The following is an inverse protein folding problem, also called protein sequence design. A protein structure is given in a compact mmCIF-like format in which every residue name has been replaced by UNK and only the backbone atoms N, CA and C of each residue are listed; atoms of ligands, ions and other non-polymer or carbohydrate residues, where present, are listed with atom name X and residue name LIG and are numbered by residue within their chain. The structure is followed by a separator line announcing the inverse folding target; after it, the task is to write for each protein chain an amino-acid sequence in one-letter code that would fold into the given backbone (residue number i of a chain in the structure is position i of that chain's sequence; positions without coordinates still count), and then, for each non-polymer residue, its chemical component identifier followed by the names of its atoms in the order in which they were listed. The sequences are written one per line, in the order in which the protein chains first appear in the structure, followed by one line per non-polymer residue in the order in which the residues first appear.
data_IF_495989150310
#
_entry.id   IF_495989150310
#
_cell.length_a   1.000
_cell.length_b   1.000
_cell.length_c   1.000
_cell.angle_alpha   90.00
_cell.angle_beta   90.00
_cell.angle_gamma   90.00
#
_symmetry.space_group_name_H-M   'P 1'
#
loop_
_entity.id
_entity.type
_entity.pdbx_description
1 polymer ?
#
# COMPACT_ATOMS: atom_id res chain seq x y z
N UNK A 1 -20.01 -10.78 6.03
CA UNK A 1 -19.18 -10.68 6.03
C UNK A 1 -18.15 -9.89 5.88
N UNK A 2 -18.58 -10.79 5.77
CA UNK A 2 -17.90 -10.35 5.34
C UNK A 2 -17.03 -10.56 4.95
N UNK A 3 -17.35 -10.82 4.69
CA UNK A 3 -16.71 -11.21 4.50
C UNK A 3 -16.33 -11.57 4.78
N UNK A 4 -16.58 -11.32 3.97
CA UNK A 4 -15.69 -11.84 3.59
C UNK A 4 -15.40 -11.48 3.75
N UNK A 5 -15.70 -12.19 3.36
CA UNK A 5 -15.14 -12.59 3.18
C UNK A 5 -14.61 -12.53 2.32
N UNK A 6 -15.01 -12.87 2.59
CA UNK A 6 -14.63 -12.88 2.04
C UNK A 6 -14.11 -13.68 1.57
N UNK A 7 -13.96 -13.75 1.66
CA UNK A 7 -13.27 -14.43 1.55
C UNK A 7 -13.08 -14.81 0.80
N UNK A 8 -12.99 -15.29 1.12
CA UNK A 8 -12.77 -15.64 0.82
C UNK A 8 -11.84 -16.41 0.84
N UNK A 9 -12.28 -16.50 0.61
CA UNK A 9 -11.47 -17.24 -0.03
C UNK A 9 -11.23 -17.46 -0.34
N UNK A 10 -11.60 -18.24 -0.11
CA UNK A 10 -10.67 -18.79 -0.50
C UNK A 10 -10.55 -19.99 -0.81
N UNK A 11 -10.82 -19.93 -1.01
CA UNK A 11 -9.68 -20.98 -0.83
C UNK A 11 -10.23 -21.32 -1.25
N UNK A 12 -10.06 -22.10 -1.41
CA UNK A 12 -9.63 -22.41 -1.69
C UNK A 12 -10.03 -22.70 -2.18
N UNK A 13 -9.76 -22.85 -3.36
CA UNK A 13 -10.17 -23.28 -3.52
C UNK A 13 -9.06 -24.46 -3.72
N UNK A 14 -10.12 -25.34 -4.43
CA UNK A 14 -9.26 -26.35 -4.77
C UNK A 14 -7.65 -26.64 -4.92
N UNK A 15 -7.47 -27.26 -5.51
CA UNK A 15 -6.22 -27.66 -5.73
C UNK A 15 -5.52 -26.65 -5.30
N UNK A 16 -5.91 -25.90 -4.31
CA UNK A 16 -4.99 -24.42 -4.34
C UNK A 16 -3.64 -24.57 -3.61
N UNK A 17 -3.08 -23.55 -4.13
CA UNK A 17 -1.75 -22.97 -3.57
C UNK A 17 -2.02 -22.49 -1.79
N UNK A 18 -0.70 -23.57 -1.66
CA UNK A 18 -0.40 -23.04 0.07
C UNK A 18 -0.08 -22.05 0.36
N UNK A 19 0.03 -21.42 -0.52
CA UNK A 19 0.77 -19.70 -0.82
C UNK A 19 -0.30 -18.22 -0.48
N UNK A 20 -0.22 -17.93 0.52
CA UNK A 20 -1.36 -16.43 0.72
C UNK A 20 -1.41 -16.11 -1.05
N UNK A 21 -2.65 -15.47 -1.16
CA UNK A 21 -2.85 -15.01 -2.91
C UNK A 21 -2.71 -13.66 -2.05
N UNK A 22 -1.47 -13.00 -2.53
CA UNK A 22 -1.11 -11.31 -2.12
C UNK A 22 -0.96 -10.71 -3.23
N UNK A 23 -1.98 -10.02 -3.78
CA UNK A 23 -2.30 -9.46 -5.03
C UNK A 23 -3.28 -8.22 -4.69
N UNK A 24 -3.34 -7.89 -3.23
CA UNK A 24 -4.03 -6.82 -2.53
C UNK A 24 -2.97 -5.79 -1.89
N UNK A 25 -2.78 -4.50 -2.54
CA UNK A 25 -2.05 -3.42 -2.47
C UNK A 25 -3.18 -2.47 -1.56
N UNK A 26 -2.72 -1.90 -0.25
CA UNK A 26 -3.40 -1.11 -0.10
C UNK A 26 -2.88 0.44 0.07
N UNK A 27 -3.48 1.41 -0.17
CA UNK A 27 -3.31 2.70 -0.73
C UNK A 27 -4.14 3.86 0.65
N UNK A 28 -3.32 4.76 0.97
CA UNK A 28 -3.32 5.30 1.85
C UNK A 28 -2.96 6.89 1.22
N UNK A 29 -4.33 7.88 1.26
CA UNK A 29 -4.56 8.96 0.58
C UNK A 29 -5.94 9.86 0.98
N UNK A 30 -5.79 10.99 1.41
CA UNK A 30 -6.81 11.39 1.41
C UNK A 30 -7.26 12.33 0.27
N UNK A 31 -6.83 12.20 -0.73
CA UNK A 31 -7.25 12.52 -1.90
C UNK A 31 -8.36 11.59 -2.91
N UNK A 32 -9.66 11.79 -2.65
CA UNK A 32 -10.33 10.54 -3.45
C UNK A 32 -10.04 10.54 -4.85
N UNK A 33 -9.95 11.71 -5.74
CA UNK A 33 -9.68 11.47 -6.51
C UNK A 33 -8.04 10.37 -7.09
N UNK A 34 -7.19 10.70 -6.05
CA UNK A 34 -6.07 10.01 -6.04
C UNK A 34 -6.63 8.47 -6.03
N UNK A 35 -6.79 8.39 -5.44
CA UNK A 35 -7.41 6.92 -4.30
C UNK A 35 -8.09 6.08 -5.69
N UNK A 36 -9.15 6.93 -7.02
CA UNK A 36 -9.88 6.68 -7.58
C UNK A 36 -8.65 6.37 -8.65
N UNK A 37 -7.92 6.98 -8.66
CA UNK A 37 -7.08 6.51 -10.19
C UNK A 37 -5.72 5.38 -9.84
N UNK A 38 -5.53 5.55 -8.64
CA UNK A 38 -4.52 4.18 -8.23
C UNK A 38 -5.17 2.96 -8.25
N UNK A 39 -6.43 2.87 -7.52
CA UNK A 39 -7.63 1.62 -7.93
C UNK A 39 -7.43 1.49 -9.00
N UNK A 40 -7.65 2.58 -10.24
CA UNK A 40 -7.76 1.66 -11.74
C UNK A 40 -6.59 1.39 -11.94
N UNK A 41 -5.91 2.08 -11.56
CA UNK A 41 -4.20 1.69 -12.58
C UNK A 41 -4.04 -0.09 -12.01
N UNK A 42 -4.22 -0.39 -10.53
CA UNK A 42 -3.58 -1.41 -9.90
C UNK A 42 -4.75 -2.30 -11.00
N UNK A 43 -5.58 -2.24 -10.85
CA UNK A 43 -6.59 -3.05 -11.22
C UNK A 43 -6.49 -3.49 -12.56
N UNK A 44 -6.11 -2.01 -13.53
CA UNK A 44 -5.58 -2.52 -14.97
C UNK A 44 -4.09 -3.60 -15.03
N UNK A 45 -3.66 -3.69 -13.91
CA UNK A 45 -2.30 -4.68 -13.67
C UNK A 45 -2.79 -5.79 -13.21
N UNK A 46 -3.69 -6.40 -12.68
CA UNK A 46 -3.89 -7.71 -11.90
C UNK A 46 -3.99 -7.62 -10.84
N UNK A 47 -4.08 -6.20 -9.99
CA UNK A 47 -3.90 -5.82 -8.62
C UNK A 47 -4.87 -5.39 -7.66
N UNK A 48 -5.59 -6.07 -6.94
CA UNK A 48 -6.61 -5.28 -6.42
C UNK A 48 -6.58 -4.55 -5.17
N UNK A 49 -7.08 -3.81 -4.76
CA UNK A 49 -6.77 -2.36 -3.87
C UNK A 49 -7.50 -2.06 -2.59
N UNK A 50 -7.16 -1.99 -1.70
CA UNK A 50 -8.00 -1.20 -0.75
C UNK A 50 -7.86 -0.28 -0.09
N UNK A 51 -8.56 0.72 -0.12
CA UNK A 51 -8.46 2.13 -0.04
C UNK A 51 -8.72 2.90 1.40
N UNK A 52 -7.78 3.71 1.73
CA UNK A 52 -7.68 4.70 3.00
C UNK A 52 -8.17 6.05 2.81
N UNK A 53 -8.73 6.98 3.42
CA UNK A 53 -8.75 8.20 2.82
C UNK A 53 -7.86 8.74 4.20
N UNK A 54 -7.75 8.48 5.26
CA UNK A 54 -6.88 8.86 6.27
C UNK A 54 -6.30 7.72 6.92
N UNK A 55 -5.13 8.13 7.53
CA UNK A 55 -4.14 7.22 8.80
C UNK A 55 -5.03 6.48 9.68
N UNK A 56 -5.82 7.28 10.19
CA UNK A 56 -6.98 6.77 11.24
C UNK A 56 -7.53 5.39 10.47
N UNK A 57 -8.74 5.69 9.37
CA UNK A 57 -8.99 4.45 8.53
C UNK A 57 -8.54 3.45 8.56
N UNK A 58 -6.40 3.96 8.25
CA UNK A 58 -5.64 2.73 7.92
C UNK A 58 -6.19 1.68 9.00
N UNK A 59 -5.39 2.72 10.39
CA UNK A 59 -5.06 1.64 11.68
C UNK A 59 -6.10 1.13 12.29
N UNK A 60 -6.93 1.50 11.63
CA UNK A 60 -8.36 0.82 12.63
C UNK A 60 -8.54 -0.82 11.49
N UNK A 61 -7.84 -0.76 10.56
CA UNK A 61 -8.13 -2.33 10.30
C UNK A 61 -7.46 -3.01 10.52
N UNK A 62 -7.48 -4.45 10.19
CA UNK A 62 -7.15 -5.10 10.52
C UNK A 62 -6.36 -6.36 9.33
N UNK A 63 -5.34 -7.29 9.57
CA UNK A 63 -4.92 -7.87 8.75
C UNK A 63 -4.07 -7.17 7.47
N UNK A 64 -3.32 -6.80 8.24
CA UNK A 64 -2.18 -5.78 7.42
C UNK A 64 -1.33 -6.59 6.68
N UNK A 65 -0.75 -7.44 6.79
CA UNK A 65 -0.13 -8.95 6.29
C UNK A 65 -0.92 -9.76 5.51
N UNK A 66 -2.01 -9.18 4.93
CA UNK A 66 -2.21 -9.37 3.68
C UNK A 66 -2.02 -8.80 2.10
N UNK A 67 -1.23 -7.90 2.53
CA UNK A 67 -0.96 -6.73 1.44
C UNK A 67 0.16 -6.81 0.84
N UNK A 68 0.61 -6.87 -0.46
CA UNK A 68 1.75 -7.07 -1.04
C UNK A 68 2.55 -6.13 -0.77
N UNK A 69 2.14 -4.79 -0.58
CA UNK A 69 2.57 -3.68 -0.17
C UNK A 69 1.63 -2.61 0.23
N UNK A 70 2.21 -1.40 0.79
CA UNK A 70 1.10 0.44 1.20
C UNK A 70 1.93 0.97 0.24
N UNK A 71 0.53 1.92 -0.61
CA UNK A 71 1.41 3.32 -1.30
C UNK A 71 0.73 3.92 -0.23
N UNK A 72 1.51 4.94 -0.03
CA UNK A 72 1.16 5.86 1.05
C UNK A 72 1.68 7.32 0.58
N UNK A 73 0.68 8.29 1.35
CA UNK A 73 0.76 9.70 0.83
C UNK A 73 1.53 9.97 2.22
N UNK A 74 2.49 10.85 2.13
CA UNK A 74 3.23 11.11 2.99
C UNK A 74 2.70 12.06 4.13
N UNK A 75 1.83 13.15 2.84
CA UNK A 75 0.98 14.41 3.31
C UNK A 75 -0.69 14.09 3.72
N UNK A 76 -0.66 13.14 5.06
CA UNK A 76 -1.92 12.71 5.10
C UNK A 76 -2.36 14.57 5.92
N UNK A 77 -3.94 14.04 6.42
CA UNK A 77 -4.18 15.54 6.90
C UNK A 77 -4.34 15.08 8.39
N UNK A 78 -4.24 13.86 8.46
CA UNK A 78 -4.26 13.52 10.30
C UNK A 78 -3.04 13.31 10.84
N UNK A 79 -1.98 12.77 9.97
CA UNK A 79 -0.60 12.52 10.26
C UNK A 79 0.53 12.24 9.29
N UNK A 80 1.56 12.55 9.24
CA UNK A 80 2.50 12.11 8.24
C UNK A 80 2.32 10.65 8.01
N UNK A 81 2.67 10.35 7.00
CA UNK A 81 2.60 8.60 6.28
C UNK A 81 3.99 8.19 6.93
N UNK A 82 5.53 8.67 7.25
CA UNK A 82 6.80 8.19 7.50
C UNK A 82 6.15 8.04 9.36
N UNK A 83 5.78 8.69 9.94
CA UNK A 83 5.41 8.32 11.43
C UNK A 83 4.29 7.24 11.12
N UNK A 84 3.40 7.16 10.32
CA UNK A 84 2.46 6.28 10.28
C UNK A 84 3.46 4.94 10.65
N UNK A 85 3.79 4.57 8.89
CA UNK A 85 4.63 3.73 8.92
C UNK A 85 5.71 3.23 10.07
N UNK A 86 6.32 3.87 10.75
CA UNK A 86 7.11 4.00 12.21
C UNK A 86 6.43 3.27 13.06
N UNK A 87 5.43 3.71 13.51
CA UNK A 87 4.28 2.83 14.30
C UNK A 87 3.81 1.53 13.99
N UNK A 88 3.74 1.11 12.25
CA UNK A 88 3.77 0.01 11.88
C UNK A 88 4.36 -0.77 12.08
N UNK A 89 5.31 0.05 11.77
CA UNK A 89 6.76 -1.11 11.91
C UNK A 89 7.54 -1.34 13.58
N UNK A 90 7.26 -0.56 14.43
CA UNK A 90 7.39 -0.80 16.06
C UNK A 90 6.15 -1.74 16.53
N UNK A 91 5.38 -2.23 15.51
CA UNK A 91 4.06 -3.03 15.94
C UNK A 91 4.00 -4.59 14.98
N UNK A 92 5.38 -4.85 14.72
CA UNK A 92 6.21 -6.27 13.95
C UNK A 92 5.55 -6.05 12.29
N UNK A 93 4.56 -4.94 12.05
CA UNK A 93 4.30 -5.00 10.75
C UNK A 93 5.51 -4.43 9.60
N UNK A 94 6.21 -5.81 8.75
CA UNK A 94 6.99 -5.24 7.90
C UNK A 94 6.43 -5.06 6.57
N UNK A 95 5.12 -4.99 6.19
CA UNK A 95 4.84 -4.53 4.81
C UNK A 95 5.54 -3.65 4.04
N UNK A 96 5.78 -4.13 2.53
CA UNK A 96 6.66 -3.17 1.96
C UNK A 96 5.88 -1.82 1.60
N UNK A 97 6.41 -0.47 1.74
CA UNK A 97 5.70 0.74 1.55
C UNK A 97 6.34 1.62 0.29
N UNK A 98 5.25 2.34 -0.41
CA UNK A 98 5.62 2.73 -1.21
C UNK A 98 5.13 4.16 -1.05
N UNK A 99 6.21 5.36 -1.14
CA UNK A 99 5.40 6.65 -0.39
C UNK A 99 5.12 7.27 -1.94
N UNK A 100 4.16 7.93 -1.87
CA UNK A 100 3.66 9.22 -2.69
C UNK A 100 3.72 10.80 -2.06
N UNK A 101 4.48 11.65 -2.55
CA UNK A 101 3.89 12.75 -1.93
C UNK A 101 4.06 14.00 -3.04
N UNK A 102 2.99 15.22 -2.90
CA UNK A 102 3.02 16.41 -3.77
C UNK A 102 3.49 17.63 -3.15
N UNK A 103 4.44 17.63 -2.16
CA UNK A 103 5.34 18.10 -1.17
C UNK A 103 7.09 17.97 -1.33
N UNK A 104 7.66 17.53 -2.48
CA UNK A 104 9.04 16.83 -2.12
C UNK A 104 9.62 17.69 -1.53
N UNK A 105 11.11 17.49 -0.60
CA UNK A 105 12.28 18.29 -0.10
C UNK A 105 12.78 17.54 0.39
N UNK A 106 14.15 18.06 0.37
CA UNK A 106 15.29 16.98 0.75
C UNK A 106 14.92 16.62 2.41
N UNK A 107 14.84 17.19 3.14
CA UNK A 107 14.15 16.60 4.48
C UNK A 107 13.52 15.90 4.35
N UNK A 108 12.09 15.79 3.70
CA UNK A 108 10.78 14.55 3.74
C UNK A 108 11.70 13.75 2.51
N UNK A 109 12.22 13.41 2.25
CA UNK A 109 12.87 12.75 1.06
C UNK A 109 14.14 11.83 2.06
N UNK A 110 14.69 12.38 2.44
CA UNK A 110 16.13 11.99 3.63
C UNK A 110 14.90 10.75 4.57
N UNK A 111 13.80 11.57 5.19
CA UNK A 111 13.30 10.89 6.14
C UNK A 111 12.82 9.70 5.88
N UNK A 112 12.20 9.87 4.31
CA UNK A 112 11.42 8.41 3.82
C UNK A 112 12.59 7.78 3.82
N UNK A 113 13.61 7.85 3.06
CA UNK A 113 14.66 6.57 2.72
C UNK A 113 14.80 6.42 3.76
N UNK A 114 15.34 6.68 5.01
CA UNK A 114 15.77 6.41 5.93
C UNK A 114 15.00 5.46 6.70
N UNK A 115 13.63 5.72 6.68
CA UNK A 115 12.49 4.99 7.42
C UNK A 115 12.64 3.66 6.27
N UNK A 116 12.91 3.22 5.30
CA UNK A 116 12.88 1.94 4.41
C UNK A 116 11.86 2.27 3.53
N UNK A 117 12.01 2.62 2.45
CA UNK A 117 10.59 2.54 1.46
C UNK A 117 11.13 1.56 0.49
N UNK A 118 10.42 0.70 -0.71
CA UNK A 118 10.39 0.19 -2.20
C UNK A 118 10.47 1.52 -2.74
N UNK A 119 9.95 2.56 -2.52
CA UNK A 119 9.95 3.68 -3.83
C UNK A 119 9.54 4.76 -2.77
N UNK A 120 10.11 5.93 -3.31
CA UNK A 120 9.43 7.36 -2.75
C UNK A 120 9.33 7.94 -4.69
N UNK A 121 7.74 8.37 -4.64
CA UNK A 121 7.28 9.04 -5.80
C UNK A 121 6.69 10.63 -5.48
N UNK A 122 7.42 11.15 -6.78
CA UNK A 122 6.43 12.94 -6.35
C UNK A 122 5.14 12.67 -7.12
N UNK A 123 4.32 13.60 -7.14
CA UNK A 123 2.74 13.89 -7.60
C UNK A 123 3.43 15.29 -8.66
N UNK A 124 2.72 14.79 -10.19
CA UNK A 124 2.78 13.90 -10.53
C UNK A 124 3.34 12.11 -10.61
N UNK A 125 2.97 11.41 -10.74
CA UNK A 125 3.73 10.39 -11.32
C UNK A 125 3.59 9.86 -12.62
N UNK A 126 3.97 8.73 -13.06
CA UNK A 126 3.87 7.86 -14.34
C UNK A 126 3.00 6.88 -14.01
N UNK A 127 2.43 6.30 -14.77
CA UNK A 127 1.86 4.61 -14.17
C UNK A 127 3.00 3.70 -14.30
N UNK A 128 3.98 3.40 -15.08
CA UNK A 128 5.25 3.03 -14.84
C UNK A 128 6.14 3.29 -13.33
N UNK A 129 5.89 4.45 -13.05
CA UNK A 129 7.05 4.73 -11.88
C UNK A 129 6.42 4.15 -10.75
N UNK A 130 5.03 4.30 -10.55
CA UNK A 130 3.86 3.64 -9.94
C UNK A 130 4.00 1.83 -9.54
N UNK A 131 4.13 1.52 -10.71
CA UNK A 131 3.51 -0.09 -11.12
C UNK A 131 5.02 -0.60 -10.95
N UNK A 132 6.17 -0.33 -10.83
CA UNK A 132 7.15 -0.82 -11.09
C UNK A 132 7.29 -1.30 -9.42
N UNK A 133 7.47 -0.72 -8.75
CA UNK A 133 7.77 -0.90 -7.35
C UNK A 133 6.41 -2.04 -6.93
N UNK A 134 5.62 -2.14 -7.39
CA UNK A 134 4.53 -2.96 -7.40
C UNK A 134 4.62 -4.45 -7.58
N UNK A 135 5.66 -4.41 -8.70
CA UNK A 135 5.88 -6.27 -9.57
C UNK A 135 7.02 -5.95 -9.06
N UNK A 136 8.01 -5.30 -8.20
CA UNK A 136 9.21 -5.86 -7.30
C UNK A 136 8.54 -6.68 -6.13
N UNK A 137 7.67 -5.90 -5.47
CA UNK A 137 7.23 -6.18 -4.14
C UNK A 137 6.86 -7.89 -4.55
N UNK A 138 5.55 -7.86 -5.76
CA UNK A 138 5.05 -9.26 -6.08
C UNK A 138 6.14 -10.23 -6.42
N UNK A 139 7.44 -9.99 -6.77
CA UNK A 139 8.02 -10.89 -7.34
C UNK A 139 8.81 -11.04 -6.20
N UNK A 140 9.18 -10.60 -4.99
CA UNK A 140 10.01 -11.18 -4.09
C UNK A 140 9.09 -12.06 -3.02
N UNK A 141 8.01 -12.03 -3.55
CA UNK A 141 6.83 -13.54 -2.86
C UNK A 141 7.14 -14.28 -3.50
N UNK A 142 7.75 -14.76 -4.88
CA UNK A 142 8.06 -15.96 -5.47
C UNK A 142 9.54 -16.39 -5.63
#
# INVERSE_FOLDING_TARGET
MRNQTSKTVSADRSGVSMLPNRNIVFVVDDDPGMLRGVKRLLREHGYDSILFASAEAFQNHDDFEEALCIIMDINLNDESGIELRRRLKAAGILVPVIYITGNDNPAVRKAALESGCLAYLTKPFSAKALIEPVERASAELT
#
